data_IF_366757300630
#
_entry.id   IF_366757300630
#
_cell.length_a   1.000
_cell.length_b   1.000
_cell.length_c   1.000
_cell.angle_alpha   90.00
_cell.angle_beta   90.00
_cell.angle_gamma   90.00
#
_symmetry.space_group_name_H-M   'P 1'
#
loop_
_entity.id
_entity.type
_entity.pdbx_description
1 polymer ?
#
# COMPACT_ATOMS: atom_id res chain seq x y z
N UNK A 1 1.84 31.63 -13.89
CA UNK A 1 2.51 32.21 -12.40
C UNK A 1 1.63 31.05 -11.72
N UNK A 2 2.94 30.30 -11.45
CA UNK A 2 2.35 28.61 -10.29
C UNK A 2 1.80 29.73 -9.17
N UNK A 3 0.79 28.86 -8.86
CA UNK A 3 0.53 29.56 -7.32
C UNK A 3 0.31 28.42 -6.34
N UNK A 4 0.66 28.40 -5.08
CA UNK A 4 1.21 27.49 -4.13
C UNK A 4 -0.19 27.00 -3.21
N UNK A 5 -0.20 25.72 -3.49
CA UNK A 5 -1.53 25.50 -3.01
C UNK A 5 -1.25 24.59 -1.76
N UNK A 6 -0.04 24.32 -1.08
CA UNK A 6 0.10 23.22 0.18
C UNK A 6 0.87 22.54 0.25
N UNK A 7 1.67 22.06 0.91
CA UNK A 7 3.20 21.45 1.39
C UNK A 7 2.45 19.76 1.51
N UNK A 8 3.95 19.16 1.39
CA UNK A 8 3.36 17.50 1.78
C UNK A 8 3.44 17.07 2.92
N UNK A 9 3.11 16.81 3.63
CA UNK A 9 2.94 16.50 5.18
C UNK A 9 3.91 14.96 5.21
N UNK A 10 3.57 14.09 4.48
CA UNK A 10 3.99 12.99 4.80
C UNK A 10 3.77 12.35 3.69
N UNK A 11 5.17 11.00 2.95
CA UNK A 11 4.54 9.97 2.27
C UNK A 11 4.92 9.08 2.28
N UNK A 12 4.20 8.41 1.78
CA UNK A 12 3.62 6.58 2.31
C UNK A 12 4.01 5.85 0.90
N UNK A 13 4.76 4.81 0.94
CA UNK A 13 4.58 3.43 0.02
C UNK A 13 4.20 2.04 0.70
N UNK A 14 3.43 1.71 -0.45
CA UNK A 14 3.02 0.32 0.04
C UNK A 14 3.53 -0.41 -1.07
N UNK A 15 4.39 -1.49 -0.80
CA UNK A 15 5.15 -2.44 -1.30
C UNK A 15 4.23 -3.86 -1.77
N UNK A 16 3.26 -4.02 -1.14
CA UNK A 16 2.41 -4.86 -0.95
C UNK A 16 0.95 -4.31 -0.85
N UNK A 17 0.02 -4.90 -1.65
CA UNK A 17 -1.27 -4.67 -1.68
C UNK A 17 -2.18 -4.72 -0.68
N UNK A 18 -3.10 -3.83 0.31
CA UNK A 18 -3.64 -3.91 1.47
C UNK A 18 -2.82 -4.30 2.41
N UNK A 19 -1.70 -4.03 3.18
CA UNK A 19 -1.36 -4.15 3.72
C UNK A 19 -0.61 -2.69 4.13
N UNK A 20 0.60 -2.74 5.56
CA UNK A 20 0.81 -1.09 6.28
C UNK A 20 1.32 -0.63 5.46
N UNK A 21 1.44 0.75 5.32
CA UNK A 21 2.63 1.64 4.68
C UNK A 21 3.60 1.82 5.02
N UNK A 22 4.87 1.92 4.59
CA UNK A 22 6.24 2.67 5.25
C UNK A 22 6.01 4.08 4.97
N UNK A 23 6.58 4.78 5.84
CA UNK A 23 6.67 6.34 5.63
C UNK A 23 8.28 6.80 5.03
N UNK A 24 8.11 7.31 4.39
CA UNK A 24 9.18 7.87 3.66
C UNK A 24 9.48 9.47 3.70
N UNK A 25 10.93 9.75 4.06
CA UNK A 25 11.30 11.33 4.15
C UNK A 25 11.52 11.59 2.84
N UNK A 26 11.94 10.72 1.82
CA UNK A 26 12.00 10.95 0.49
C UNK A 26 11.59 9.96 -1.09
N UNK A 27 11.35 10.30 -1.97
CA UNK A 27 11.01 9.02 -2.40
C UNK A 27 11.05 10.21 -4.63
N UNK A 28 11.69 8.83 -4.93
CA UNK A 28 11.84 9.14 -6.04
C UNK A 28 10.52 8.53 -6.57
N UNK A 29 10.27 9.76 -7.21
CA UNK A 29 8.90 9.84 -8.66
C UNK A 29 9.53 9.62 -10.27
N UNK A 30 8.75 8.52 -10.67
CA UNK A 30 9.07 7.69 -12.16
C UNK A 30 7.62 8.10 -12.49
N UNK A 31 7.76 7.67 -14.26
CA UNK A 31 6.22 7.84 -15.00
C UNK A 31 5.38 6.31 -14.48
N UNK A 32 5.58 5.27 -13.50
CA UNK A 32 4.92 4.93 -13.16
C UNK A 32 4.39 5.08 -11.36
N UNK A 33 5.13 6.41 -11.07
CA UNK A 33 4.93 6.77 -9.46
C UNK A 33 6.23 6.19 -8.41
N UNK A 34 5.91 5.81 -7.45
CA UNK A 34 6.98 5.67 -6.20
C UNK A 34 7.80 4.33 -6.82
N UNK A 35 8.82 4.62 -6.94
CA UNK A 35 9.53 3.49 -7.07
C UNK A 35 9.15 2.32 -6.10
N UNK A 36 9.04 1.26 -6.59
CA UNK A 36 8.72 -0.03 -5.29
C UNK A 36 7.61 0.07 -4.47
N UNK A 37 6.50 0.89 -5.07
CA UNK A 37 5.14 1.00 -5.01
C UNK A 37 4.13 -0.15 -5.18
N UNK A 38 3.47 -1.11 -4.75
CA UNK A 38 2.55 -1.56 -5.26
C UNK A 38 2.92 -2.57 -6.22
N UNK A 39 3.82 -3.50 -5.91
CA UNK A 39 3.70 -4.33 -6.98
C UNK A 39 4.18 -5.88 -7.01
N UNK A 40 3.81 -6.11 -5.18
CA UNK A 40 3.31 -7.32 -5.00
C UNK A 40 1.84 -6.91 -4.49
N UNK A 41 1.08 -8.28 -4.82
CA UNK A 41 -0.39 -9.03 -4.04
C UNK A 41 -0.22 -10.57 -3.48
N UNK A 42 -0.78 -10.64 -2.45
CA UNK A 42 -0.63 -12.09 -1.78
C UNK A 42 -1.93 -12.09 -2.53
N UNK A 43 -1.78 -13.77 -3.43
CA UNK A 43 -2.90 -14.57 -3.93
C UNK A 43 -3.05 -15.46 -3.30
N UNK A 44 -4.58 -16.18 -2.96
CA UNK A 44 -5.14 -17.74 -2.90
C UNK A 44 -4.18 -18.35 -4.01
N UNK A 45 -3.92 -19.76 -3.83
CA UNK A 45 -4.06 -20.88 -4.68
C UNK A 45 -5.15 -21.02 -5.80
N UNK A 46 -6.56 -20.66 -5.58
CA UNK A 46 -7.68 -20.53 -5.77
C UNK A 46 -7.81 -19.29 -6.78
N UNK A 47 -6.99 -18.56 -7.85
CA UNK A 47 -6.72 -17.61 -8.28
C UNK A 47 -7.54 -16.50 -7.60
N UNK A 48 -7.64 -16.39 -6.12
CA UNK A 48 -8.42 -15.05 -5.55
C UNK A 48 -7.33 -14.24 -5.22
N UNK A 49 -7.13 -12.57 -5.67
CA UNK A 49 -6.46 -11.80 -5.06
C UNK A 49 -6.52 -11.60 -3.62
N UNK A 50 -6.35 -11.41 -3.04
CA UNK A 50 -6.47 -10.75 -1.32
C UNK A 50 -6.97 -9.31 -1.04
N UNK A 51 -7.72 -8.78 -0.86
CA UNK A 51 -8.00 -7.80 -0.64
C UNK A 51 -8.16 -7.43 1.19
N UNK A 52 -7.95 -6.72 1.50
CA UNK A 52 -7.94 -5.65 3.13
C UNK A 52 -9.27 -6.30 3.87
N UNK A 53 -10.57 -6.07 2.69
CA UNK A 53 -12.03 -6.77 3.28
C UNK A 53 -11.44 -8.06 3.70
N UNK A 54 -11.11 -9.06 2.73
CA UNK A 54 -11.11 -10.38 3.24
C UNK A 54 -9.93 -10.53 4.05
N UNK A 55 -8.83 -10.35 4.65
CA UNK A 55 -7.90 -10.19 5.52
C UNK A 55 -8.90 -9.95 7.04
N UNK A 56 -9.90 -8.91 7.33
CA UNK A 56 -10.72 -8.96 8.23
C UNK A 56 -11.59 -9.96 8.50
N UNK A 57 -12.13 -10.75 7.41
CA UNK A 57 -12.68 -11.02 7.49
C UNK A 57 -12.20 -12.85 8.17
N UNK A 58 -11.08 -13.15 8.03
CA UNK A 58 -10.38 -14.29 8.34
C UNK A 58 -9.38 -14.07 9.67
N UNK A 59 -9.58 -13.01 10.13
CA UNK A 59 -8.82 -12.03 11.41
C UNK A 59 -9.67 -13.29 12.80
N UNK A 60 -10.42 -13.98 12.41
CA UNK A 60 -11.47 -14.19 13.69
C UNK A 60 -9.56 -15.43 14.73
N UNK A 61 -9.78 -14.99 15.86
CA UNK A 61 -9.17 -15.01 16.73
C UNK A 61 -8.92 -16.34 16.86
N UNK A 62 -7.56 -17.32 16.41
CA UNK A 62 -7.77 -18.98 16.63
C UNK A 62 -7.91 -18.63 17.85
N UNK A 63 -9.22 -19.83 18.53
CA UNK A 63 -9.33 -20.17 19.97
C UNK A 63 -8.48 -20.83 20.37
N UNK A 64 -7.87 -20.83 21.52
CA UNK A 64 -6.76 -21.07 22.03
C UNK A 64 -7.70 -22.76 22.74
#
# INVERSE_FOLDING_TARGET
MPIEIGVVDAVFRYPVKSMAGEALDIADLGWHGINGDRRLALRRMDNQELSLAHCRQNARPASV
#
